data_IF_541043876227
#
_entry.id   IF_541043876227
#
_cell.length_a   1.000
_cell.length_b   1.000
_cell.length_c   1.000
_cell.angle_alpha   90.00
_cell.angle_beta   90.00
_cell.angle_gamma   90.00
#
_symmetry.space_group_name_H-M   'P 1'
#
loop_
_entity.id
_entity.type
_entity.pdbx_description
1 polymer ?
#
# COMPACT_ATOMS: atom_id res chain seq x y z
N UNK A 1 -7.79 -8.54 25.88
CA UNK A 1 -9.00 -6.97 25.86
C UNK A 1 -8.28 -6.05 26.26
N UNK A 2 -6.90 -5.59 26.76
CA UNK A 2 -6.48 -4.36 27.03
C UNK A 2 -5.27 -4.12 26.03
N UNK A 3 -5.31 -4.79 24.92
CA UNK A 3 -4.03 -4.27 24.23
C UNK A 3 -4.58 -3.76 23.16
N UNK A 4 -5.98 -3.21 22.58
CA UNK A 4 -6.69 -2.35 21.94
C UNK A 4 -6.80 -1.48 21.99
N UNK A 5 -7.08 -0.69 23.79
CA UNK A 5 -7.02 0.48 23.88
C UNK A 5 -5.73 1.18 24.54
N UNK A 6 -4.69 0.67 24.16
CA UNK A 6 -3.59 1.41 24.23
C UNK A 6 -3.00 1.45 22.76
N UNK A 7 -3.35 0.90 22.18
CA UNK A 7 -2.95 1.00 20.31
C UNK A 7 -3.42 2.67 20.13
N UNK A 8 -4.42 3.26 20.60
CA UNK A 8 -5.48 4.14 20.12
C UNK A 8 -4.75 5.32 21.03
N UNK A 9 -3.94 5.19 21.81
CA UNK A 9 -3.23 6.51 22.79
C UNK A 9 -2.00 6.24 22.53
N UNK A 10 -0.69 6.15 21.65
CA UNK A 10 0.18 5.72 21.37
C UNK A 10 0.99 5.57 19.80
N UNK A 11 -0.13 5.00 19.19
CA UNK A 11 0.38 4.56 18.28
C UNK A 11 0.49 5.16 16.76
N UNK A 12 1.12 5.19 16.02
CA UNK A 12 0.99 5.58 14.38
C UNK A 12 -0.17 6.24 14.14
N UNK A 13 -1.60 5.32 13.98
CA UNK A 13 -2.78 6.05 14.26
C UNK A 13 -2.99 7.57 14.92
N UNK A 14 -2.50 7.48 15.96
CA UNK A 14 -2.88 8.96 16.47
C UNK A 14 -1.75 9.98 16.04
N UNK A 15 -0.67 9.64 15.85
CA UNK A 15 0.17 10.71 15.12
C UNK A 15 -0.21 11.19 14.00
N UNK A 16 -0.60 10.18 12.95
CA UNK A 16 -0.95 10.57 12.10
C UNK A 16 -2.61 11.16 11.74
N UNK A 17 -3.57 11.10 12.96
CA UNK A 17 -4.95 11.66 13.10
C UNK A 17 -4.26 13.08 14.41
N UNK A 18 -3.32 13.36 14.85
CA UNK A 18 -2.53 14.57 15.25
C UNK A 18 -2.06 15.40 14.36
N UNK A 19 -1.45 14.92 13.27
CA UNK A 19 -1.06 15.64 11.84
C UNK A 19 -1.67 15.80 10.88
N UNK A 20 -3.21 15.68 10.79
CA UNK A 20 -4.31 15.77 10.10
C UNK A 20 -5.06 17.20 10.70
N UNK A 21 -5.42 17.24 12.23
CA UNK A 21 -5.80 18.30 13.16
C UNK A 21 -5.19 19.54 13.23
N UNK A 22 -3.54 19.44 13.53
CA UNK A 22 -2.76 19.98 13.90
C UNK A 22 -2.53 21.04 12.33
N UNK A 23 -2.97 20.08 11.25
CA UNK A 23 -2.73 21.25 9.96
C UNK A 23 -4.26 21.87 9.72
N UNK A 24 -5.40 21.86 10.89
CA UNK A 24 -6.31 23.14 10.42
C UNK A 24 -6.18 24.29 11.26
N UNK A 25 -4.96 23.98 11.89
CA UNK A 25 -4.35 25.67 12.79
C UNK A 25 -3.45 26.24 11.93
N UNK A 26 -3.57 26.94 10.90
CA UNK A 26 -2.65 27.83 10.49
C UNK A 26 -1.14 27.79 10.33
N UNK A 27 -0.46 27.94 8.82
CA UNK A 27 0.82 27.77 8.92
C UNK A 27 1.82 29.08 7.48
N UNK A 28 1.23 30.11 7.16
CA UNK A 28 1.44 30.26 6.19
C UNK A 28 3.41 30.72 6.04
N UNK A 29 3.84 29.70 5.13
CA UNK A 29 5.27 29.50 4.78
C UNK A 29 5.82 30.62 4.01
N UNK A 30 6.98 30.84 4.72
CA UNK A 30 7.86 31.76 3.42
C UNK A 30 8.43 31.22 2.56
N UNK A 31 8.25 30.06 2.28
CA UNK A 31 8.70 29.32 0.56
C UNK A 31 8.02 29.73 -0.53
N UNK A 32 8.46 29.86 -1.94
CA UNK A 32 8.11 30.24 -2.87
C UNK A 32 7.41 29.20 -3.31
N UNK A 33 7.65 27.98 -3.33
CA UNK A 33 6.64 26.29 -2.98
C UNK A 33 5.46 26.56 -2.44
N UNK A 34 4.11 26.53 -3.10
CA UNK A 34 3.33 25.74 -2.47
C UNK A 34 3.05 24.63 -2.29
N UNK A 35 3.94 23.51 -2.70
CA UNK A 35 3.34 22.50 -1.78
C UNK A 35 4.13 22.04 -0.69
N UNK A 36 3.33 21.35 0.32
CA UNK A 36 3.08 20.80 1.40
C UNK A 36 4.55 19.89 1.74
N UNK A 37 4.85 19.36 0.94
CA UNK A 37 5.84 18.38 0.91
C UNK A 37 7.45 18.66 0.45
N UNK A 38 8.22 18.06 0.56
CA UNK A 38 9.57 18.40 -0.30
C UNK A 38 9.48 17.51 -1.62
N UNK A 39 10.58 17.69 -2.18
CA UNK A 39 10.80 16.86 -3.62
C UNK A 39 11.11 15.14 -2.86
N UNK A 40 11.76 14.91 -1.92
CA UNK A 40 12.33 13.60 -1.96
C UNK A 40 10.77 12.68 -1.28
N UNK A 41 10.04 13.68 -0.46
CA UNK A 41 9.15 13.01 0.45
C UNK A 41 7.62 13.04 -0.57
N UNK A 42 7.66 13.51 -1.66
CA UNK A 42 6.90 13.97 -2.89
C UNK A 42 7.45 12.24 -4.07
N UNK A 43 8.86 12.27 -3.85
CA UNK A 43 8.89 11.04 -5.03
C UNK A 43 8.87 9.90 -4.14
N UNK A 44 9.19 9.64 -2.94
CA UNK A 44 9.04 8.35 -2.17
C UNK A 44 7.71 8.15 -2.20
N UNK A 45 7.01 9.33 -2.10
CA UNK A 45 5.03 9.08 -2.07
C UNK A 45 4.75 8.06 -3.48
N UNK A 46 5.40 8.74 -4.56
CA UNK A 46 5.17 8.48 -5.54
C UNK A 46 5.60 7.06 -6.35
N UNK A 47 6.68 6.72 -5.55
CA UNK A 47 7.41 5.71 -5.57
C UNK A 47 6.57 4.34 -4.86
N UNK A 48 6.01 4.71 -3.83
CA UNK A 48 5.34 3.75 -2.79
C UNK A 48 3.92 3.35 -3.20
N UNK A 49 3.54 4.28 -3.75
CA UNK A 49 2.11 4.22 -4.04
C UNK A 49 2.11 3.59 -5.43
N UNK A 50 2.61 3.66 -6.05
CA UNK A 50 3.18 2.80 -7.47
C UNK A 50 3.39 1.67 -6.95
N UNK A 51 4.28 1.24 -6.34
CA UNK A 51 4.62 -0.06 -5.56
C UNK A 51 3.39 -0.87 -5.36
N UNK A 52 2.81 -0.16 -4.18
CA UNK A 52 1.52 -0.80 -3.58
C UNK A 52 0.61 -1.07 -4.38
N UNK A 53 0.11 -0.27 -5.72
CA UNK A 53 -0.68 -0.14 -6.41
C UNK A 53 -0.26 -1.53 -7.62
N UNK A 54 0.97 -1.74 -8.01
CA UNK A 54 1.59 -3.05 -9.10
C UNK A 54 1.35 -4.33 -7.81
N UNK A 55 1.71 -3.93 -6.84
CA UNK A 55 1.42 -5.33 -5.89
C UNK A 55 -0.02 -5.84 -5.80
N UNK A 56 -0.82 -4.87 -5.48
CA UNK A 56 -1.93 -4.88 -5.33
C UNK A 56 -3.15 -5.27 -6.71
N UNK A 57 -2.65 -5.01 -7.92
CA UNK A 57 -2.90 -5.29 -9.37
C UNK A 57 -2.63 -6.67 -9.28
N UNK A 58 -1.07 -7.54 -9.22
CA UNK A 58 -1.34 -8.72 -9.06
C UNK A 58 -2.43 -9.69 -7.88
N UNK A 59 -2.47 -9.15 -6.85
CA UNK A 59 -3.88 -9.87 -6.14
C UNK A 59 -5.04 -9.91 -6.61
N UNK A 60 -5.30 -8.81 -7.12
CA UNK A 60 -6.68 -8.34 -7.95
C UNK A 60 -6.97 -8.82 -9.20
N UNK A 61 -5.76 -9.83 -9.84
CA UNK A 61 -5.93 -9.92 -11.44
C UNK A 61 -6.79 -11.28 -11.29
N UNK A 62 -7.78 -11.07 -12.95
CA UNK A 62 -8.71 -12.17 -12.86
C UNK A 62 -8.36 -13.16 -14.36
N UNK A 63 -8.63 -13.97 -14.36
CA UNK A 63 -8.61 -14.91 -15.53
C UNK A 63 -7.06 -15.39 -15.83
N UNK A 64 -6.68 -15.52 -16.68
CA UNK A 64 -5.37 -15.92 -16.89
C UNK A 64 -4.29 -15.48 -16.22
N UNK A 65 -4.17 -14.64 -15.60
CA UNK A 65 -3.12 -13.77 -14.71
C UNK A 65 -3.38 -13.63 -13.38
N UNK A 66 -4.69 -14.37 -12.97
CA UNK A 66 -4.95 -15.07 -11.33
C UNK A 66 -3.92 -16.01 -10.38
N UNK A 67 -3.83 -15.34 -9.70
CA UNK A 67 -3.04 -16.22 -8.81
C UNK A 67 -4.25 -17.28 -7.89
N UNK A 68 -5.49 -16.83 -7.98
CA UNK A 68 -6.51 -17.50 -7.61
C UNK A 68 -7.04 -19.07 -8.65
N UNK A 69 -6.43 -18.74 -9.43
CA UNK A 69 -6.91 -20.54 -10.36
C UNK A 69 -5.92 -21.78 -9.74
N UNK A 70 -6.39 -22.73 -9.99
CA UNK A 70 -5.73 -23.89 -9.81
C UNK A 70 -5.12 -24.01 -11.31
N UNK A 71 -3.64 -24.83 -10.77
CA UNK A 71 -2.86 -25.21 -11.84
C UNK A 71 -2.69 -26.58 -11.36
N UNK A 72 -2.31 -27.49 -12.36
CA UNK A 72 -1.93 -28.85 -12.47
C UNK A 72 -0.27 -28.85 -11.51
N UNK A 73 -0.28 -29.65 -10.23
CA UNK A 73 0.82 -29.49 -9.80
C UNK A 73 1.31 -31.36 -9.82
N UNK A 74 2.43 -31.38 -10.48
CA UNK A 74 2.77 -32.87 -9.88
C UNK A 74 3.76 -32.67 -8.69
N UNK A 75 3.38 -33.91 -7.67
CA UNK A 75 4.49 -33.89 -6.61
C UNK A 75 4.79 -35.00 -6.95
N UNK A 76 6.19 -35.53 -6.38
CA UNK A 76 6.85 -36.52 -6.11
C UNK A 76 6.50 -36.94 -4.84
N UNK A 77 5.52 -38.03 -4.28
CA UNK A 77 5.44 -38.91 -3.19
C UNK A 77 6.75 -39.51 -2.17
N UNK A 78 6.94 -39.31 -1.49
CA UNK A 78 7.89 -40.10 -0.69
C UNK A 78 7.96 -41.72 -1.38
N UNK A 79 7.17 -42.18 -1.86
CA UNK A 79 7.31 -43.41 -2.25
C UNK A 79 7.83 -43.42 -3.69
N UNK A 80 7.95 -42.16 -4.24
CA UNK A 80 9.09 -42.22 -5.73
C UNK A 80 8.02 -42.41 -6.90
N UNK A 81 6.30 -42.22 -6.55
CA UNK A 81 5.36 -42.04 -7.53
C UNK A 81 4.80 -40.33 -7.75
N UNK A 82 4.57 -40.08 -8.79
CA UNK A 82 4.44 -38.80 -8.83
C UNK A 82 2.29 -38.64 -9.16
N UNK A 83 2.34 -38.04 -8.08
CA UNK A 83 0.71 -37.45 -8.04
C UNK A 83 0.23 -36.36 -8.70
N UNK A 84 -0.38 -35.87 -9.45
CA UNK A 84 -0.73 -34.73 -10.38
C UNK A 84 -2.27 -34.23 -9.95
N UNK A 85 -2.21 -33.37 -9.45
CA UNK A 85 -3.23 -32.57 -8.52
C UNK A 85 -3.97 -31.40 -9.47
N UNK A 86 -5.09 -30.72 -9.24
CA UNK A 86 -5.47 -29.35 -9.32
C UNK A 86 -5.89 -28.63 -8.20
N UNK A 87 -4.68 -28.30 -7.65
CA UNK A 87 -4.55 -27.22 -6.29
C UNK A 87 -3.94 -25.78 -7.11
N UNK A 88 -3.89 -24.80 -5.92
CA UNK A 88 -3.38 -23.57 -6.10
C UNK A 88 -1.90 -23.56 -5.67
N UNK A 89 -1.06 -22.40 -6.67
CA UNK A 89 0.17 -22.42 -6.46
C UNK A 89 0.14 -21.17 -4.68
N UNK A 90 0.12 -21.83 -4.03
CA UNK A 90 0.18 -20.77 -2.46
C UNK A 90 1.61 -20.34 -2.06
N UNK A 91 2.63 -20.78 -3.10
CA UNK A 91 3.89 -20.02 -2.76
C UNK A 91 3.68 -18.98 -3.52
N UNK A 92 3.07 -18.84 -4.78
CA UNK A 92 3.21 -17.50 -5.59
C UNK A 92 1.62 -16.48 -4.41
N UNK A 93 0.87 -17.12 -4.30
CA UNK A 93 -0.31 -16.47 -3.36
C UNK A 93 0.42 -15.97 -2.14
N UNK A 94 1.31 -16.97 -1.43
CA UNK A 94 2.45 -16.20 -0.58
C UNK A 94 3.50 -14.77 -0.82
N UNK A 95 3.95 -15.32 -1.63
CA UNK A 95 5.16 -13.97 -2.20
C UNK A 95 4.10 -12.58 -2.67
N UNK A 96 3.03 -12.98 -3.60
CA UNK A 96 2.13 -12.39 -3.68
C UNK A 96 1.35 -11.09 -2.68
N UNK A 97 0.93 -11.76 -1.66
CA UNK A 97 0.48 -11.19 -0.19
C UNK A 97 1.40 -10.50 0.66
N UNK A 98 3.02 -11.02 0.52
CA UNK A 98 3.95 -10.88 1.12
C UNK A 98 4.46 -9.20 0.72
N UNK A 99 4.77 -8.89 -0.79
CA UNK A 99 4.98 -7.95 -1.44
C UNK A 99 4.25 -7.10 -1.47
N UNK A 100 2.86 -7.08 -1.36
CA UNK A 100 1.52 -6.31 -0.79
C UNK A 100 1.79 -5.72 0.00
N UNK A 101 1.70 -6.49 1.30
CA UNK A 101 2.13 -5.53 2.73
C UNK A 101 3.34 -5.24 3.23
N UNK A 102 4.28 -5.24 2.68
CA UNK A 102 5.89 -4.66 2.60
C UNK A 102 5.54 -3.43 1.79
N UNK A 103 4.80 -3.46 0.45
CA UNK A 103 4.29 -2.38 -0.42
C UNK A 103 3.40 -1.38 0.53
N UNK A 104 2.62 -2.11 1.08
CA UNK A 104 1.78 -1.25 2.05
C UNK A 104 2.33 -0.40 3.12
N UNK A 105 2.75 -1.41 3.83
CA UNK A 105 3.65 -0.67 5.06
C UNK A 105 4.63 0.11 4.48
N UNK A 106 5.29 0.04 3.60
CA UNK A 106 6.36 1.48 2.97
C UNK A 106 5.30 2.58 2.16
N UNK A 107 3.86 2.57 2.22
CA UNK A 107 3.08 3.48 1.64
C UNK A 107 2.61 4.13 2.63
N UNK A 108 2.47 3.48 3.74
CA UNK A 108 1.79 3.68 5.11
C UNK A 108 3.13 4.45 5.82
N UNK A 109 4.50 4.38 5.84
CA UNK A 109 5.43 5.06 6.10
C UNK A 109 6.13 6.45 5.10
N UNK A 110 5.53 6.40 4.19
CA UNK A 110 5.70 7.83 3.43
C UNK A 110 4.46 8.79 3.57
N UNK A 111 3.50 7.96 3.50
CA UNK A 111 1.73 8.80 3.65
C UNK A 111 1.82 9.54 5.33
N UNK A 112 2.99 8.89 5.92
CA UNK A 112 2.83 9.55 7.54
C UNK A 112 4.06 10.39 7.51
N UNK A 113 4.44 10.60 6.45
CA UNK A 113 5.65 11.48 6.67
C UNK A 113 5.10 13.03 5.89
N UNK A 114 4.06 12.35 5.09
CA UNK A 114 3.70 13.87 4.49
C UNK A 114 2.76 14.57 5.08
N UNK A 115 3.61 15.85 4.95
CA UNK A 115 2.78 17.37 5.52
C UNK A 115 1.33 17.79 4.74
N UNK A 116 1.43 16.82 3.38
CA UNK A 116 -0.29 17.70 2.45
C UNK A 116 -1.38 16.66 3.37
N UNK A 117 -2.00 17.73 3.82
CA UNK A 117 -3.58 16.82 4.16
C UNK A 117 -4.34 16.33 3.81
N UNK A 118 -4.77 16.13 2.07
CA UNK A 118 -4.96 15.21 1.46
C UNK A 118 -4.54 13.63 1.07
N UNK A 119 -2.60 13.37 1.75
CA UNK A 119 -2.33 12.49 1.69
C UNK A 119 -2.47 12.31 2.79
N UNK A 120 -1.82 12.61 4.12
CA UNK A 120 -2.51 12.71 5.03
C UNK A 120 -3.48 11.95 5.64
N UNK A 121 -4.29 12.29 4.93
CA UNK A 121 -6.21 11.56 5.33
C UNK A 121 -6.61 10.94 4.08
N UNK A 122 -5.71 10.00 3.34
CA UNK A 122 -5.83 9.15 2.17
C UNK A 122 -5.37 8.04 3.02
N UNK A 123 -4.17 8.17 3.62
CA UNK A 123 -2.91 7.43 4.54
C UNK A 123 -4.08 6.89 5.50
N UNK A 124 -5.49 8.16 6.06
CA UNK A 124 -5.88 7.50 7.55
C UNK A 124 -7.00 6.71 7.13
N UNK A 125 -7.14 7.02 5.54
CA UNK A 125 -8.15 6.20 5.77
C UNK A 125 -7.78 4.75 4.72
N UNK A 126 -6.68 4.20 5.09
CA UNK A 126 -6.22 2.90 4.19
C UNK A 126 -5.89 1.97 5.77
N UNK A 127 -5.79 2.94 6.76
CA UNK A 127 -5.24 2.54 8.18
C UNK A 127 -6.87 1.70 8.78
N UNK A 128 -8.00 2.85 8.41
CA UNK A 128 -9.17 2.46 9.02
C UNK A 128 -9.61 1.24 7.85
N UNK A 129 -9.34 1.10 6.61
CA UNK A 129 -9.76 -0.12 5.72
C UNK A 129 -8.93 -1.42 6.76
N UNK A 130 -7.48 -1.18 7.05
CA UNK A 130 -7.09 -2.40 7.34
C UNK A 130 -7.46 -2.96 8.68
N UNK A 131 -7.92 -1.62 9.58
CA UNK A 131 -8.83 -2.07 10.98
C UNK A 131 -9.86 -2.97 10.79
N UNK A 132 -10.55 -2.26 9.92
CA UNK A 132 -11.96 -3.02 9.50
C UNK A 132 -11.99 -4.46 8.84
N UNK A 133 -11.07 -4.88 8.11
CA UNK A 133 -10.85 -6.12 7.48
C UNK A 133 -10.07 -6.97 8.52
N UNK A 134 -9.47 -6.43 9.80
CA UNK A 134 -8.64 -6.91 10.95
C UNK A 134 -8.70 -8.87 10.90
N UNK A 135 -10.10 -8.77 11.61
CA UNK A 135 -10.67 -10.00 11.65
C UNK A 135 -10.81 -10.84 10.69
N UNK A 136 -10.93 -10.72 9.53
CA UNK A 136 -10.75 -11.35 8.00
C UNK A 136 -9.38 -11.50 7.83
N UNK A 137 -8.65 -10.76 7.90
CA UNK A 137 -6.91 -10.86 7.59
C UNK A 137 -6.51 -11.60 8.51
N UNK A 138 -6.90 -11.80 9.85
CA UNK A 138 -5.99 -12.82 10.74
C UNK A 138 -6.49 -14.02 10.71
N UNK A 139 -7.89 -14.28 10.09
CA UNK A 139 -8.33 -15.95 9.68
C UNK A 139 -7.06 -16.58 8.76
N UNK A 140 -6.76 -15.63 7.83
CA UNK A 140 -5.77 -16.42 6.75
C UNK A 140 -3.96 -15.62 7.26
N UNK A 141 -3.87 -15.23 8.30
CA UNK A 141 -2.33 -15.52 9.05
C UNK A 141 -2.33 -13.75 8.61
N UNK A 142 -2.89 -12.85 7.86
CA UNK A 142 -2.30 -11.25 8.00
C UNK A 142 -2.58 -10.83 9.29
N UNK A 143 -1.63 -10.25 9.89
CA UNK A 143 -1.74 -9.78 11.38
C UNK A 143 -2.10 -7.77 10.96
N UNK A 144 -2.44 -7.15 11.68
CA UNK A 144 -2.45 -5.55 11.25
C UNK A 144 -2.37 -5.45 12.94
N UNK A 145 -0.44 -4.54 12.98
CA UNK A 145 0.14 -4.54 13.78
C UNK A 145 -0.73 -3.34 14.72
N UNK A 146 -0.05 -2.99 15.94
CA UNK A 146 -0.55 -2.01 16.67
C UNK A 146 0.13 -0.76 15.68
N UNK A 147 1.29 -0.57 15.48
CA UNK A 147 1.79 0.18 14.28
C UNK A 147 0.92 0.22 12.68
N UNK A 148 -0.31 -0.26 12.88
CA UNK A 148 -1.15 -0.54 11.80
C UNK A 148 -0.75 -0.85 10.48
N UNK A 149 0.93 -1.59 10.72
CA UNK A 149 1.98 -2.21 10.09
C UNK A 149 1.01 -3.83 9.68
N UNK A 150 1.12 -4.25 8.50
CA UNK A 150 0.77 -5.44 7.87
C UNK A 150 2.11 -6.38 8.34
N UNK A 151 1.50 -8.02 8.80
CA UNK A 151 2.62 -8.85 9.36
C UNK A 151 2.29 -9.87 8.45
N UNK A 152 2.68 -11.23 7.91
CA UNK A 152 1.91 -11.95 6.98
C UNK A 152 2.47 -13.39 7.91
N UNK A 153 2.13 -14.35 8.01
CA UNK A 153 2.14 -15.15 8.61
C UNK A 153 2.58 -16.71 7.31
N UNK A 154 3.48 -16.89 6.91
CA UNK A 154 3.46 -18.10 5.77
C UNK A 154 2.96 -19.41 6.22
N UNK A 155 2.99 -20.01 7.13
CA UNK A 155 2.16 -21.55 7.31
C UNK A 155 0.71 -20.92 7.64
N UNK A 156 0.55 -20.05 8.17
CA UNK A 156 -1.41 -19.65 8.49
C UNK A 156 -1.57 -19.43 6.98
N UNK A 157 -1.03 -18.75 6.28
CA UNK A 157 -1.46 -18.42 4.75
C UNK A 157 -1.46 -19.43 4.23
N UNK A 158 -0.58 -20.52 4.00
CA UNK A 158 -0.46 -21.67 3.06
C UNK A 158 -1.29 -22.65 3.65
N UNK A 159 -1.86 -22.89 5.02
CA UNK A 159 -2.68 -23.57 5.12
C UNK A 159 -4.21 -23.11 4.91
N UNK A 160 -4.27 -21.90 5.11
CA UNK A 160 -5.82 -21.73 5.10
C UNK A 160 -6.67 -22.02 3.65
N UNK A 161 -7.94 -21.62 3.98
CA UNK A 161 -8.56 -22.25 2.76
C UNK A 161 -8.52 -20.72 1.60
N UNK A 162 -8.33 -21.28 0.32
CA UNK A 162 -7.85 -20.89 -0.33
C UNK A 162 -9.37 -19.83 -1.27
N UNK A 163 -9.96 -20.54 -0.91
CA UNK A 163 -11.60 -19.48 -1.17
C UNK A 163 -11.88 -18.56 -0.28
N UNK A 164 -11.42 -18.83 1.21
CA UNK A 164 -11.42 -17.61 1.58
C UNK A 164 -10.17 -16.40 1.97
N UNK A 165 -9.49 -17.07 1.42
CA UNK A 165 -8.14 -16.21 0.90
C UNK A 165 -8.33 -15.09 -0.31
N UNK A 166 -9.23 -15.82 -1.34
CA UNK A 166 -9.27 -14.81 -2.10
C UNK A 166 -10.63 -14.28 -2.39
N UNK A 167 -11.53 -14.43 -1.16
CA UNK A 167 -12.42 -13.45 -0.99
C UNK A 167 -11.77 -12.28 0.16
N UNK A 168 -10.71 -12.51 1.09
CA UNK A 168 -10.54 -11.52 1.48
C UNK A 168 -9.46 -10.67 0.56
N UNK A 169 -9.18 -10.82 -0.57
CA UNK A 169 -7.78 -10.50 -1.02
C UNK A 169 -8.15 -9.86 -2.55
N UNK A 170 -8.87 -10.62 -3.10
CA UNK A 170 -9.05 -10.57 -4.96
C UNK A 170 -10.43 -9.89 -5.12
N UNK A 171 -11.51 -9.86 -4.39
CA UNK A 171 -12.70 -8.70 -4.74
C UNK A 171 -12.31 -6.84 -4.94
N UNK A 172 -12.90 -6.70 -5.87
CA UNK A 172 -12.92 -4.85 -5.66
C UNK A 172 -13.71 -4.49 -4.13
N UNK A 173 -14.43 -5.41 -3.59
CA UNK A 173 -14.67 -4.72 -2.31
C UNK A 173 -13.98 -5.85 -1.27
N UNK A 174 -12.88 -6.56 -1.56
CA UNK A 174 -11.69 -7.17 -0.60
C UNK A 174 -11.14 -5.99 0.25
N UNK A 175 -10.09 -6.37 1.20
CA UNK A 175 -9.23 -5.30 1.95
C UNK A 175 -8.28 -4.94 0.46
N UNK A 176 -7.64 -6.03 -0.46
CA UNK A 176 -6.86 -5.32 -1.42
C UNK A 176 -7.59 -4.39 -2.45
N UNK A 177 -8.61 -4.49 -2.62
CA UNK A 177 -9.08 -3.70 -3.50
C UNK A 177 -9.41 -2.13 -2.78
N UNK A 178 -9.50 -2.01 -1.78
CA UNK A 178 -10.31 -0.80 -0.97
C UNK A 178 -8.40 -0.27 -0.88
N UNK A 179 -7.60 -0.88 -0.65
CA UNK A 179 -5.99 -0.42 -0.47
C UNK A 179 -5.85 0.12 -1.73
N UNK A 180 -5.83 -0.52 -3.08
CA UNK A 180 -5.43 -0.55 -4.61
C UNK A 180 -6.50 1.17 -4.48
N UNK A 181 -7.66 1.08 -4.38
CA UNK A 181 -8.73 2.50 -4.73
C UNK A 181 -7.45 3.37 -3.67
N UNK A 182 -7.68 3.42 -2.48
CA UNK A 182 -6.43 4.53 -2.24
C UNK A 182 -5.11 4.67 -2.65
N UNK A 183 -4.53 3.52 -3.14
CA UNK A 183 -3.22 3.32 -3.49
C UNK A 183 -3.45 5.07 -4.50
N UNK A 184 -3.93 4.57 -5.67
CA UNK A 184 -4.19 5.69 -6.84
C UNK A 184 -5.10 7.42 -6.67
N UNK A 185 -5.44 7.03 -5.20
CA UNK A 185 -5.84 8.61 -5.05
C UNK A 185 -4.19 9.29 -4.12
N UNK A 186 -3.48 8.39 -3.43
CA UNK A 186 -2.27 9.13 -2.97
C UNK A 186 -1.63 9.56 -4.11
N UNK A 187 -1.26 8.23 -4.84
CA UNK A 187 -0.59 8.48 -6.02
C UNK A 187 -0.95 10.06 -6.96
N UNK A 188 -2.11 10.42 -7.43
CA UNK A 188 -2.85 11.36 -7.70
C UNK A 188 -2.18 12.70 -6.81
N UNK A 189 -2.43 12.77 -5.29
CA UNK A 189 -2.02 13.76 -4.77
C UNK A 189 -0.78 13.55 -4.65
N UNK A 190 0.15 12.87 -4.59
CA UNK A 190 1.39 13.31 -4.94
C UNK A 190 1.99 13.54 -5.62
N UNK A 191 0.96 13.53 -7.22
CA UNK A 191 1.17 14.50 -8.46
C UNK A 191 0.84 15.59 -8.35
N UNK A 192 -0.20 16.22 -7.45
CA UNK A 192 -0.79 17.46 -7.20
C UNK A 192 0.32 18.08 -6.37
N UNK A 193 1.31 17.92 -5.38
CA UNK A 193 1.90 18.24 -4.75
C UNK A 193 3.27 18.36 -5.54
N UNK A 194 3.56 17.21 -6.48
CA UNK A 194 4.54 17.76 -7.44
C UNK A 194 4.98 18.78 -8.42
N UNK A 195 3.21 18.96 -8.83
CA UNK A 195 2.65 20.20 -9.86
C UNK A 195 3.15 21.70 -8.99
N UNK A 196 2.46 21.61 -7.54
CA UNK A 196 3.08 22.73 -6.57
C UNK A 196 4.11 23.17 -6.60
N UNK A 197 5.00 22.22 -6.18
CA UNK A 197 6.47 22.09 -6.26
C UNK A 197 7.30 22.53 -7.58
N UNK A 198 6.42 22.69 -8.72
CA UNK A 198 6.91 23.00 -9.79
C UNK A 198 6.54 24.56 -9.83
N UNK A 199 6.41 25.18 -9.41
CA UNK A 199 5.40 26.91 -9.48
C UNK A 199 7.04 27.65 -8.83
N UNK A 200 6.62 29.12 -9.04
CA UNK A 200 8.05 30.46 -9.49
C UNK A 200 9.01 30.29 -8.26
N UNK A 201 10.22 30.41 -8.53
CA UNK A 201 11.12 30.69 -7.56
C UNK A 201 11.05 32.24 -7.24
N UNK A 202 11.46 32.81 -6.11
CA UNK A 202 11.29 34.15 -6.36
C UNK A 202 12.00 35.14 -6.67
N UNK A 203 12.05 34.88 -7.88
CA UNK A 203 12.42 35.86 -9.33
C UNK A 203 11.66 35.79 -10.35
N UNK A 204 10.60 35.06 -10.19
CA UNK A 204 9.44 35.14 -11.14
C UNK A 204 9.88 33.81 -12.53
N UNK A 205 10.78 32.85 -12.11
CA UNK A 205 11.50 31.82 -13.07
C UNK A 205 10.77 30.86 -12.91
N UNK A 206 10.08 29.86 -14.05
CA UNK A 206 9.73 28.25 -13.64
C UNK A 206 10.41 27.67 -13.23
N UNK A 207 10.15 26.79 -12.19
CA UNK A 207 11.31 26.32 -11.64
C UNK A 207 10.96 24.65 -11.91
N UNK A 208 11.79 24.23 -13.03
CA UNK A 208 11.65 22.89 -13.30
C UNK A 208 12.61 22.08 -12.29
N UNK A 209 11.69 21.75 -11.40
CA UNK A 209 12.84 20.96 -10.72
C UNK A 209 12.84 19.48 -10.67
N UNK A 210 11.36 19.12 -11.14
CA UNK A 210 11.18 17.76 -11.82
C UNK A 210 12.34 17.90 -13.02
N UNK A 211 12.86 17.91 -13.19
CA UNK A 211 14.19 17.57 -14.40
C UNK A 211 13.80 15.93 -15.14
N UNK A 212 12.97 16.21 -16.19
CA UNK A 212 12.41 15.02 -17.00
C UNK A 212 13.36 14.36 -17.50
N UNK A 213 14.63 13.84 -16.64
CA UNK A 213 15.59 13.47 -17.06
C UNK A 213 15.76 11.91 -17.32
N UNK A 214 14.54 11.11 -17.27
CA UNK A 214 14.42 9.56 -17.26
C UNK A 214 13.26 9.16 -18.07
N UNK A 215 12.90 9.97 -18.55
CA UNK A 215 11.38 9.77 -19.49
C UNK A 215 11.94 9.92 -21.21
N UNK A 216 13.29 10.00 -21.63
CA UNK A 216 13.69 10.49 -23.16
C UNK A 216 14.95 9.61 -23.12
N UNK A 217 15.24 8.77 -22.05
CA UNK A 217 16.25 7.70 -22.49
C UNK A 217 16.07 6.32 -23.08
N UNK A 218 14.95 6.28 -23.36
CA UNK A 218 14.11 4.56 -23.75
C UNK A 218 13.87 4.63 -25.17
N UNK A 219 14.13 5.60 -25.77
CA UNK A 219 13.56 5.84 -27.22
C UNK A 219 14.62 6.46 -28.16
N UNK A 220 15.79 6.08 -28.06
CA UNK A 220 17.23 5.78 -28.70
C UNK A 220 17.94 4.37 -28.44
#
# INVERSE_FOLDING_TARGET
MISDYASIKNGSYKKLLKAYYAKTKDSQSSSTSTSADDSATITKLKSSANSLKKAADKLLATGKDSLFEKKEITTKNEDGTTTTKMDYDRDAIYKAVKDFADSYNSMLDAGSSSDAKSILRDTLSMTGSAKGYSNLLSKIGITVGSNNKLSVDEDVLKSANMTTVKSALNDTLSFVGKVADKATQLERHANIEAEKANTYNQKAKFTYNYNSGNIFNSFF
#
